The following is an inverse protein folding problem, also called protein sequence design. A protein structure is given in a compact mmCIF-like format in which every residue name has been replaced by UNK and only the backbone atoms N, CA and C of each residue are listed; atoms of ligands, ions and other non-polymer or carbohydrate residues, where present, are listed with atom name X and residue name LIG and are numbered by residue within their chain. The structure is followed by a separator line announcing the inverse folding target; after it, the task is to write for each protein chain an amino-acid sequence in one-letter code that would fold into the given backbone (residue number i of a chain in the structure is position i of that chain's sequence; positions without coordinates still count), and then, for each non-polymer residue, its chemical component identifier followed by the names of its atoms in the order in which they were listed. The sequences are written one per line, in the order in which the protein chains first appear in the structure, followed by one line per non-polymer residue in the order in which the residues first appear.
data_IF_083865662570
#
_entry.id   IF_083865662570
#
_cell.length_a   1.000
_cell.length_b   1.000
_cell.length_c   1.000
_cell.angle_alpha   90.00
_cell.angle_beta   90.00
_cell.angle_gamma   90.00
#
_symmetry.space_group_name_H-M   'P 1'
#
loop_
_entity.id
_entity.type
_entity.pdbx_description
1 polymer ?
#
# COMPACT_ATOMS: atom_id res chain seq x y z
N UNK A 1 9.59 13.62 -18.98
CA UNK A 1 10.07 14.41 -17.97
C UNK A 1 11.59 14.55 -18.00
N UNK A 2 12.95 13.83 -18.13
CA UNK A 2 13.75 13.42 -17.68
C UNK A 2 14.75 13.73 -18.75
N UNK A 3 14.25 14.17 -19.84
CA UNK A 3 15.09 14.29 -21.54
C UNK A 3 15.47 16.16 -21.48
N UNK A 4 14.41 17.00 -20.73
CA UNK A 4 14.57 18.43 -20.33
C UNK A 4 15.77 18.56 -19.74
N UNK A 5 16.68 19.56 -20.29
CA UNK A 5 17.55 19.92 -19.44
C UNK A 5 17.13 20.50 -17.86
N UNK A 6 18.10 21.10 -17.70
CA UNK A 6 18.14 21.96 -16.80
C UNK A 6 17.98 22.99 -16.99
N UNK A 7 18.39 24.47 -16.47
CA UNK A 7 18.10 25.91 -16.79
C UNK A 7 19.98 26.28 -17.89
N UNK A 8 20.58 25.36 -18.29
CA UNK A 8 21.48 25.12 -19.11
C UNK A 8 21.22 25.30 -20.23
N UNK A 9 20.32 24.85 -20.86
CA UNK A 9 19.32 24.14 -22.06
C UNK A 9 20.24 23.18 -22.73
N UNK A 10 21.18 22.36 -22.04
CA UNK A 10 21.53 21.11 -22.45
C UNK A 10 20.60 19.89 -22.15
N UNK A 11 20.50 19.14 -22.56
CA UNK A 11 19.48 17.56 -22.34
C UNK A 11 20.59 16.97 -21.14
N UNK A 12 19.71 16.79 -19.94
CA UNK A 12 20.50 16.29 -19.07
C UNK A 12 20.71 15.04 -19.80
N UNK A 13 19.84 14.13 -20.49
CA UNK A 13 19.99 12.57 -20.82
C UNK A 13 19.67 12.50 -22.39
N UNK A 14 20.85 12.32 -22.93
CA UNK A 14 20.32 11.65 -24.79
C UNK A 14 20.46 10.54 -24.78
N UNK A 15 18.95 9.50 -25.13
CA UNK A 15 19.00 8.31 -24.92
C UNK A 15 20.00 7.56 -26.11
N UNK A 16 20.44 6.70 -25.86
CA UNK A 16 21.59 6.02 -26.34
C UNK A 16 22.71 6.49 -26.71
N UNK A 17 23.12 7.27 -26.18
CA UNK A 17 24.60 8.23 -26.27
C UNK A 17 24.83 9.10 -24.84
N UNK A 18 25.67 8.11 -23.84
CA UNK A 18 26.03 8.66 -22.59
C UNK A 18 27.20 9.89 -23.01
N UNK A 19 28.12 10.32 -24.45
CA UNK A 19 28.81 10.66 -24.09
C UNK A 19 28.23 12.60 -24.67
N UNK A 20 27.09 12.70 -25.00
CA UNK A 20 26.47 13.66 -25.49
C UNK A 20 25.49 13.65 -24.05
N UNK A 21 25.38 13.24 -23.01
CA UNK A 21 24.40 12.99 -21.72
C UNK A 21 25.10 13.62 -20.35
N UNK A 22 24.84 15.14 -20.57
CA UNK A 22 25.63 15.88 -19.53
C UNK A 22 25.57 14.89 -18.01
N UNK A 23 24.17 14.07 -17.54
CA UNK A 23 24.75 13.23 -16.39
C UNK A 23 25.96 12.47 -16.49
N UNK A 24 26.30 12.23 -17.67
CA UNK A 24 27.37 11.35 -17.81
C UNK A 24 28.69 12.00 -17.59
N UNK A 25 28.65 13.02 -18.66
CA UNK A 25 30.16 13.68 -18.69
C UNK A 25 29.85 14.35 -17.14
N UNK A 26 29.10 14.82 -16.26
CA UNK A 26 29.15 14.94 -15.05
C UNK A 26 29.74 14.82 -14.14
N UNK A 27 29.52 12.85 -14.50
CA UNK A 27 29.69 12.16 -13.60
C UNK A 27 31.29 11.46 -13.63
N UNK A 28 31.67 11.85 -14.81
CA UNK A 28 33.60 11.70 -15.99
C UNK A 28 34.36 12.69 -15.59
N UNK A 29 33.78 13.67 -15.44
CA UNK A 29 34.59 15.37 -15.50
C UNK A 29 35.72 15.51 -14.25
N UNK A 30 36.86 15.80 -15.16
CA UNK A 30 38.30 15.63 -14.98
C UNK A 30 38.48 16.98 -13.56
N UNK A 31 37.92 17.96 -14.24
CA UNK A 31 37.58 18.73 -13.22
C UNK A 31 36.90 18.44 -11.77
N UNK A 32 37.40 18.57 -10.63
CA UNK A 32 36.89 18.09 -9.51
C UNK A 32 35.60 19.22 -9.01
N UNK A 33 35.27 20.36 -9.54
CA UNK A 33 34.76 21.71 -9.10
C UNK A 33 33.18 21.31 -10.23
N UNK A 34 33.47 20.86 -11.13
CA UNK A 34 32.48 20.24 -12.18
C UNK A 34 32.03 19.18 -12.44
N UNK A 35 32.79 17.90 -11.28
CA UNK A 35 32.72 16.56 -11.02
C UNK A 35 31.35 16.48 -9.97
N UNK A 36 30.24 15.74 -10.26
CA UNK A 36 29.02 15.03 -9.43
C UNK A 36 29.57 13.71 -9.25
N UNK A 37 29.43 12.99 -7.93
CA UNK A 37 29.42 14.12 -6.86
C UNK A 37 30.42 14.54 -6.26
N UNK A 38 30.87 15.19 -5.22
CA UNK A 38 31.65 16.55 -5.53
C UNK A 38 32.57 16.15 -4.47
N UNK A 39 32.04 15.08 -3.42
CA UNK A 39 32.75 14.76 -1.94
C UNK A 39 32.95 13.75 -1.82
N UNK A 40 32.25 12.80 -2.68
CA UNK A 40 32.60 10.86 -2.81
C UNK A 40 31.95 10.63 -4.26
N UNK A 41 32.91 10.56 -5.46
CA UNK A 41 32.79 10.49 -6.32
C UNK A 41 32.09 8.84 -6.65
N UNK A 42 30.89 8.49 -7.44
CA UNK A 42 31.11 7.05 -7.48
C UNK A 42 31.87 6.10 -8.05
N UNK A 43 31.61 4.95 -7.64
CA UNK A 43 32.91 3.85 -8.11
C UNK A 43 32.38 3.53 -9.37
N UNK A 44 33.71 3.18 -10.15
CA UNK A 44 33.78 3.06 -11.80
C UNK A 44 32.50 1.85 -12.09
N UNK A 45 32.41 1.32 -11.12
CA UNK A 45 31.32 0.29 -11.43
C UNK A 45 29.65 0.96 -11.63
N UNK A 46 29.57 1.72 -10.78
CA UNK A 46 28.75 2.63 -10.41
C UNK A 46 28.37 3.68 -12.07
N UNK A 47 29.35 4.08 -12.31
CA UNK A 47 29.28 4.85 -13.61
C UNK A 47 29.20 3.92 -14.53
N UNK A 48 30.07 3.01 -14.75
CA UNK A 48 29.61 2.11 -15.51
C UNK A 48 28.13 1.35 -16.05
N UNK A 49 27.60 1.50 -14.72
CA UNK A 49 26.21 0.65 -14.97
C UNK A 49 25.27 2.16 -15.39
N UNK A 50 25.35 3.20 -15.02
CA UNK A 50 24.57 4.58 -15.62
C UNK A 50 25.05 4.66 -16.91
N UNK A 51 26.39 4.48 -17.59
CA UNK A 51 26.64 4.34 -19.14
C UNK A 51 26.02 3.49 -19.80
N UNK A 52 26.11 2.41 -19.14
CA UNK A 52 25.11 1.47 -20.18
C UNK A 52 23.22 1.39 -19.92
N UNK A 53 22.75 2.34 -18.79
CA UNK A 53 21.80 1.81 -18.83
C UNK A 53 21.44 3.39 -19.91
N UNK A 54 22.17 4.51 -19.92
CA UNK A 54 21.94 5.56 -20.86
C UNK A 54 21.96 4.48 -22.06
N UNK A 55 22.88 3.94 -22.84
CA UNK A 55 22.82 2.96 -23.81
C UNK A 55 21.61 2.39 -24.50
N UNK A 56 21.50 1.83 -23.60
CA UNK A 56 20.09 0.84 -23.53
C UNK A 56 18.86 2.31 -23.69
N UNK A 57 19.14 3.48 -23.89
CA UNK A 57 18.02 3.98 -23.89
C UNK A 57 17.08 4.96 -22.90
N UNK A 58 17.92 4.75 -21.59
CA UNK A 58 17.94 5.69 -20.38
C UNK A 58 16.40 5.48 -19.98
N UNK A 59 15.44 4.27 -20.33
CA UNK A 59 14.71 3.50 -19.72
C UNK A 59 14.02 4.12 -18.75
N UNK A 60 13.32 4.78 -18.26
CA UNK A 60 12.96 5.30 -17.05
C UNK A 60 11.29 5.41 -17.19
N UNK A 61 10.40 4.29 -15.84
CA UNK A 61 8.65 4.26 -16.29
C UNK A 61 8.28 5.37 -15.35
N UNK A 62 7.51 6.26 -15.65
CA UNK A 62 6.48 6.74 -14.84
C UNK A 62 6.54 6.05 -13.65
N UNK A 63 6.23 6.95 -12.71
CA UNK A 63 5.82 6.67 -11.50
C UNK A 63 4.86 6.18 -10.93
N UNK A 64 4.40 4.72 -10.40
CA UNK A 64 2.80 4.18 -10.58
C UNK A 64 1.36 5.45 -10.36
N UNK A 65 2.05 6.47 -8.85
CA UNK A 65 1.49 7.27 -8.72
C UNK A 65 1.07 8.25 -9.51
N UNK A 66 1.45 8.45 -10.50
CA UNK A 66 1.62 9.63 -11.40
C UNK A 66 1.23 8.81 -12.76
N UNK A 67 1.05 7.47 -13.21
CA UNK A 67 0.18 6.77 -14.06
C UNK A 67 -1.69 7.01 -13.97
N UNK A 68 -2.19 7.23 -14.87
CA UNK A 68 -3.87 7.14 -15.27
C UNK A 68 -4.14 5.77 -14.16
N UNK A 69 -5.02 5.83 -13.23
CA UNK A 69 -5.71 4.27 -13.09
C UNK A 69 -6.36 4.08 -14.09
N UNK A 70 -6.65 2.47 -14.25
CA UNK A 70 -6.42 1.92 -15.23
C UNK A 70 -7.96 1.01 -14.98
N UNK A 71 -9.20 0.88 -15.61
CA UNK A 71 -10.15 0.28 -15.34
C UNK A 71 -10.02 -1.04 -16.00
N UNK A 72 -10.00 -1.75 -14.56
CA UNK A 72 -9.71 -3.45 -14.98
C UNK A 72 -11.16 -4.07 -15.28
N UNK A 73 -11.33 -5.25 -16.08
CA UNK A 73 -12.51 -5.77 -15.77
C UNK A 73 -12.57 -6.61 -14.77
N UNK A 74 -13.67 -6.83 -13.99
CA UNK A 74 -13.66 -8.27 -12.91
C UNK A 74 -13.17 -10.03 -14.20
N UNK A 75 -12.24 -11.13 -13.30
CA UNK A 75 -12.09 -11.88 -13.51
C UNK A 75 -12.74 -12.60 -14.09
N UNK A 76 -12.92 -13.97 -15.06
CA UNK A 76 -13.70 -14.85 -14.87
C UNK A 76 -13.49 -15.59 -14.17
N UNK A 77 -14.52 -16.42 -13.61
CA UNK A 77 -14.09 -17.28 -12.03
C UNK A 77 -15.22 -18.31 -13.16
N UNK A 78 -15.01 -19.84 -12.55
CA UNK A 78 -15.79 -21.13 -12.81
C UNK A 78 -17.02 -20.73 -11.91
N UNK A 79 -17.06 -20.55 -10.03
CA UNK A 79 -18.25 -20.36 -9.43
C UNK A 79 -18.91 -18.78 -9.79
N UNK A 80 -19.86 -18.73 -10.63
CA UNK A 80 -20.75 -17.64 -10.75
C UNK A 80 -21.25 -17.24 -9.88
N UNK A 81 -21.95 -18.36 -8.41
CA UNK A 81 -22.78 -17.77 -7.61
C UNK A 81 -21.98 -17.36 -6.28
N UNK A 82 -20.76 -17.67 -6.16
CA UNK A 82 -19.97 -17.43 -4.88
C UNK A 82 -19.55 -15.56 -4.94
N UNK A 83 -19.10 -14.53 -5.90
CA UNK A 83 -19.01 -13.44 -5.82
C UNK A 83 -20.72 -12.73 -5.72
N UNK A 84 -20.53 -12.13 -4.17
CA UNK A 84 -21.19 -11.00 -4.03
C UNK A 84 -21.40 -9.52 -4.79
N UNK A 85 -19.42 -9.54 -4.87
CA UNK A 85 -19.72 -7.87 -5.41
C UNK A 85 -18.29 -8.21 -6.31
N UNK A 86 -17.63 -7.33 -7.63
CA UNK A 86 -16.85 -7.45 -8.47
C UNK A 86 -15.57 -7.70 -7.72
N UNK A 87 -14.40 -7.25 -6.55
CA UNK A 87 -14.25 -7.46 -5.55
C UNK A 87 -13.55 -8.95 -5.46
N UNK A 88 -14.81 -10.12 -4.93
CA UNK A 88 -14.88 -10.70 -4.76
C UNK A 88 -14.51 -12.30 -6.02
N UNK A 89 -14.57 -11.33 -7.65
CA UNK A 89 -14.10 -12.31 -8.70
C UNK A 89 -12.42 -12.21 -8.74
N UNK A 90 -12.01 -11.18 -8.14
CA UNK A 90 -10.02 -11.12 -8.29
C UNK A 90 -9.80 -12.02 -7.19
N UNK A 91 -10.28 -12.02 -6.17
CA UNK A 91 -10.36 -13.20 -4.87
C UNK A 91 -10.75 -15.08 -5.46
N UNK A 92 -11.79 -15.24 -5.76
CA UNK A 92 -11.93 -16.44 -6.30
C UNK A 92 -10.96 -16.63 -7.75
N UNK A 93 -10.90 -15.67 -8.30
CA UNK A 93 -10.10 -16.55 -9.73
C UNK A 93 -8.86 -16.56 -9.22
N UNK A 94 -8.00 -16.53 -7.95
CA UNK A 94 -6.69 -16.64 -7.11
C UNK A 94 -7.43 -17.91 -6.52
N UNK A 95 -8.34 -18.38 -6.01
CA UNK A 95 -8.61 -19.83 -4.88
C UNK A 95 -8.58 -20.56 -5.98
N UNK A 96 -9.33 -20.76 -7.26
CA UNK A 96 -9.61 -21.27 -8.21
C UNK A 96 -7.95 -21.79 -9.22
N UNK A 97 -7.69 -20.47 -9.29
CA UNK A 97 -5.94 -20.82 -10.25
C UNK A 97 -5.43 -21.56 -9.10
N UNK A 98 -5.01 -21.55 -7.73
CA UNK A 98 -4.73 -22.28 -6.69
C UNK A 98 -5.32 -23.50 -6.52
N UNK A 99 -6.26 -24.00 -7.32
CA UNK A 99 -6.87 -25.29 -6.91
C UNK A 99 -7.85 -25.54 -5.47
N UNK A 100 -7.60 -24.36 -4.80
CA UNK A 100 -8.48 -24.81 -3.64
C UNK A 100 -9.93 -24.08 -4.00
N UNK A 101 -10.87 -24.33 -2.98
CA UNK A 101 -12.36 -23.83 -2.91
C UNK A 101 -12.34 -22.83 -1.38
N UNK A 102 -13.57 -22.05 -2.14
CA UNK A 102 -14.35 -21.13 -0.81
C UNK A 102 -14.43 -21.61 0.23
N UNK A 103 -14.10 -21.03 1.93
CA UNK A 103 -15.24 -21.76 3.23
C UNK A 103 -15.91 -21.35 3.28
N UNK A 104 -16.82 -22.51 4.11
CA UNK A 104 -18.32 -22.06 3.41
C UNK A 104 -18.08 -20.75 4.52
N UNK A 105 -19.54 -19.90 4.81
CA UNK A 105 -19.88 -19.07 5.50
C UNK A 105 -20.04 -19.43 7.16
N UNK A 106 -19.25 -18.52 8.42
CA UNK A 106 -19.02 -18.40 9.50
C UNK A 106 -20.52 -18.47 10.28
N UNK A 107 -21.13 -19.45 11.53
CA UNK A 107 -21.88 -19.54 11.66
C UNK A 107 -22.08 -18.16 12.52
N UNK A 108 -23.23 -17.55 13.33
CA UNK A 108 -23.79 -16.34 13.42
C UNK A 108 -22.77 -16.06 14.68
N UNK A 109 -22.70 -16.84 15.49
CA UNK A 109 -21.61 -16.50 16.97
C UNK A 109 -20.62 -16.48 16.60
N UNK A 110 -19.92 -17.29 15.34
CA UNK A 110 -18.60 -17.01 15.25
C UNK A 110 -18.14 -15.51 14.38
N UNK A 111 -19.43 -15.43 13.76
CA UNK A 111 -19.59 -14.08 13.12
C UNK A 111 -19.54 -12.75 13.96
N UNK A 112 -20.23 -12.75 14.79
CA UNK A 112 -20.58 -11.66 16.06
C UNK A 112 -19.56 -11.85 16.42
N UNK A 113 -18.51 -12.77 17.04
CA UNK A 113 -17.28 -12.95 17.82
C UNK A 113 -16.14 -12.70 17.29
N UNK A 114 -15.96 -12.51 15.89
CA UNK A 114 -15.17 -12.07 15.16
C UNK A 114 -15.21 -10.24 14.87
N UNK A 115 -16.77 -10.20 14.70
CA UNK A 115 -16.44 -8.45 14.48
C UNK A 115 -16.03 -7.75 15.57
N UNK A 116 -17.21 -8.34 17.06
CA UNK A 116 -16.55 -7.75 18.29
C UNK A 116 -14.97 -7.78 18.51
N UNK A 117 -14.37 -8.52 18.43
CA UNK A 117 -12.90 -8.61 18.97
C UNK A 117 -12.21 -7.67 17.66
N UNK A 118 -12.46 -7.86 16.58
CA UNK A 118 -11.75 -7.08 15.11
C UNK A 118 -12.04 -5.28 15.91
N UNK A 119 -13.41 -5.01 16.08
CA UNK A 119 -13.69 -3.88 16.11
C UNK A 119 -13.25 -2.79 17.42
N UNK A 120 -13.86 -3.26 18.91
CA UNK A 120 -13.93 -3.64 19.91
C UNK A 120 -12.93 -3.70 20.71
N UNK A 121 -12.21 -4.90 20.53
CA UNK A 121 -11.38 -5.57 21.20
C UNK A 121 -11.95 -6.62 22.17
N UNK A 122 -13.48 -6.76 22.63
CA UNK A 122 -13.89 -7.22 23.59
C UNK A 122 -14.74 -8.56 22.80
N UNK A 123 -14.81 -9.36 23.18
CA UNK A 123 -16.22 -10.06 23.14
C UNK A 123 -17.35 -9.93 23.32
N UNK A 124 -18.15 -10.43 22.80
CA UNK A 124 -19.80 -10.32 23.04
C UNK A 124 -20.23 -10.84 24.26
N UNK A 125 -21.05 -10.28 25.01
CA UNK A 125 -21.95 -10.48 25.54
C UNK A 125 -22.81 -12.02 25.53
N UNK A 126 -22.96 -13.06 26.25
CA UNK A 126 -24.20 -13.64 25.94
C UNK A 126 -25.47 -13.58 25.88
N UNK A 127 -26.17 -12.46 26.18
CA UNK A 127 -27.39 -11.88 25.90
C UNK A 127 -27.60 -11.67 24.19
N UNK A 128 -25.85 -10.66 24.18
CA UNK A 128 -26.07 -10.05 22.34
C UNK A 128 -25.43 -11.38 21.42
N UNK A 129 -25.25 -12.75 22.11
CA UNK A 129 -24.95 -13.44 21.12
C UNK A 129 -26.34 -14.35 20.66
N UNK A 130 -26.88 -14.53 22.09
CA UNK A 130 -28.76 -14.81 22.04
C UNK A 130 -29.73 -14.25 20.93
N UNK A 131 -29.23 -12.93 21.16
CA UNK A 131 -29.70 -11.21 20.41
C UNK A 131 -29.98 -11.91 18.95
N UNK A 132 -28.71 -11.52 18.85
CA UNK A 132 -28.02 -11.91 17.33
C UNK A 132 -28.67 -13.52 16.67
N UNK A 133 -28.03 -14.13 17.67
CA UNK A 133 -28.71 -15.82 16.69
C UNK A 133 -30.13 -15.71 16.28
N UNK A 134 -30.92 -14.87 17.28
CA UNK A 134 -32.50 -15.15 17.21
C UNK A 134 -32.79 -13.87 15.80
N UNK A 135 -32.11 -12.92 16.09
CA UNK A 135 -32.65 -11.92 14.48
C UNK A 135 -31.83 -12.32 13.55
N UNK A 136 -30.77 -13.17 13.04
CA UNK A 136 -30.19 -13.77 11.98
C UNK A 136 -31.17 -14.57 11.49
N UNK A 137 -31.72 -15.21 12.46
CA UNK A 137 -32.79 -16.31 11.55
C UNK A 137 -33.98 -15.86 11.03
N UNK A 138 -34.12 -14.59 11.77
CA UNK A 138 -35.09 -13.62 10.94
C UNK A 138 -34.66 -12.55 9.48
N UNK A 139 -33.66 -11.85 9.60
CA UNK A 139 -32.72 -11.28 8.23
C UNK A 139 -31.90 -11.10 8.83
N UNK A 140 -30.32 -12.45 8.21
CA UNK A 140 -29.16 -12.14 8.04
C UNK A 140 -28.61 -10.97 7.72
N UNK A 141 -29.06 -10.14 6.81
CA UNK A 141 -28.32 -8.91 5.98
C UNK A 141 -28.39 -8.02 7.23
N UNK A 142 -29.59 -7.32 7.78
CA UNK A 142 -30.16 -6.62 8.58
C UNK A 142 -29.54 -6.91 10.35
N UNK A 143 -29.58 -8.25 10.01
CA UNK A 143 -29.15 -8.39 11.89
C UNK A 143 -27.55 -7.92 11.97
N UNK A 144 -26.69 -8.59 10.76
CA UNK A 144 -25.20 -7.93 10.90
C UNK A 144 -25.22 -6.51 10.55
N UNK A 145 -25.62 -5.59 10.13
CA UNK A 145 -25.62 -4.54 9.71
C UNK A 145 -25.98 -3.89 11.14
N UNK A 146 -27.17 -3.64 12.09
CA UNK A 146 -27.41 -3.27 13.21
C UNK A 146 -26.49 -3.71 14.20
N UNK A 147 -25.64 -4.89 14.04
CA UNK A 147 -24.21 -5.28 15.01
C UNK A 147 -23.65 -4.32 14.88
N UNK A 148 -22.77 -4.21 13.15
CA UNK A 148 -21.96 -3.71 12.47
C UNK A 148 -22.22 -2.09 12.97
N UNK A 149 -22.99 -1.32 12.72
CA UNK A 149 -23.53 0.38 13.43
C UNK A 149 -23.37 0.60 14.91
N UNK A 150 -24.00 -0.90 15.61
CA UNK A 150 -23.93 -0.84 17.18
C UNK A 150 -22.46 -0.86 17.51
N UNK A 151 -21.47 -1.56 16.95
CA UNK A 151 -20.41 -1.72 17.31
C UNK A 151 -19.41 -0.90 16.91
N UNK A 152 -19.40 -0.03 16.01
CA UNK A 152 -18.84 1.14 15.05
C UNK A 152 -19.12 2.66 16.33
N UNK A 153 -20.78 2.85 16.65
CA UNK A 153 -20.91 3.42 17.63
C UNK A 153 -20.39 3.61 19.38
N UNK A 154 -19.52 2.16 19.41
CA UNK A 154 -19.25 2.15 20.82
C UNK A 154 -18.22 2.83 20.92
N UNK A 155 -18.23 3.35 22.40
CA UNK A 155 -16.71 4.32 22.56
C UNK A 155 -15.58 3.27 22.52
N UNK A 156 -15.62 2.06 22.69
CA UNK A 156 -14.84 1.21 22.65
C UNK A 156 -13.90 0.70 21.30
N UNK A 157 -15.02 1.00 19.90
CA UNK A 157 -14.17 1.06 18.89
C UNK A 157 -12.79 2.35 18.72
N UNK A 158 -13.18 3.35 19.40
CA UNK A 158 -12.25 4.49 19.17
C UNK A 158 -11.05 3.86 20.13
N UNK A 159 -11.39 3.49 21.53
CA UNK A 159 -10.19 3.43 22.08
C UNK A 159 -9.17 2.29 21.28
N UNK A 160 -10.06 0.77 20.48
CA UNK A 160 -9.40 -0.52 20.35
C UNK A 160 -8.69 0.27 18.72
N UNK A 161 -9.09 1.35 18.05
CA UNK A 161 -8.09 2.32 17.16
C UNK A 161 -7.21 2.66 17.48
N UNK A 162 -7.32 3.76 18.48
CA UNK A 162 -6.66 4.37 19.02
C UNK A 162 -4.95 3.91 19.73
N UNK A 163 -5.38 2.69 20.15
CA UNK A 163 -4.58 1.91 20.37
C UNK A 163 -3.53 1.94 19.46
N UNK A 164 -3.52 1.39 18.31
CA UNK A 164 -2.52 1.10 17.36
C UNK A 164 -1.89 2.44 17.10
N UNK A 165 -2.25 3.67 17.33
CA UNK A 165 -1.69 5.02 17.31
C UNK A 165 -0.78 5.46 18.51
N UNK A 166 -1.75 5.17 19.59
CA UNK A 166 -0.92 5.48 20.76
C UNK A 166 0.55 4.53 20.93
N UNK A 167 0.34 2.91 20.51
CA UNK A 167 1.41 2.20 20.37
C UNK A 167 2.90 3.13 19.62
N UNK A 168 2.62 4.15 18.00
CA UNK A 168 3.25 4.59 17.63
C UNK A 168 3.73 5.94 18.42
N UNK A 169 2.63 6.66 19.04
CA UNK A 169 2.50 8.11 19.66
C UNK A 169 3.50 7.82 20.92
N UNK A 170 3.54 6.61 21.33
CA UNK A 170 4.73 6.32 22.51
C UNK A 170 6.17 6.25 22.22
N UNK A 171 6.10 6.05 21.01
CA UNK A 171 7.79 5.94 20.14
C UNK A 171 8.12 7.06 19.75
N UNK A 172 7.32 8.18 20.14
CA UNK A 172 7.13 10.07 19.62
C UNK A 172 8.14 10.40 20.90
N UNK A 173 8.89 9.87 21.99
CA UNK A 173 9.09 10.51 22.93
C UNK A 173 10.15 12.44 22.87
N UNK A 174 9.99 11.90 21.04
CA UNK A 174 10.80 13.21 20.98
C UNK A 174 10.20 14.09 20.10
N UNK A 175 10.47 14.84 19.00
CA UNK A 175 10.42 16.39 18.45
C UNK A 175 10.38 16.01 17.12
N UNK A 176 10.90 14.50 16.54
CA UNK A 176 11.10 13.47 15.58
C UNK A 176 11.36 14.33 14.06
N UNK A 177 11.05 15.48 13.61
CA UNK A 177 11.34 16.56 12.47
C UNK A 177 12.52 16.73 12.76
N UNK A 178 13.71 16.88 13.91
CA UNK A 178 15.09 17.49 13.27
C UNK A 178 15.84 17.73 14.56
N UNK A 179 15.43 17.15 15.96
CA UNK A 179 15.88 16.89 17.49
C UNK A 179 15.11 15.38 17.65
N UNK A 180 15.95 15.23 18.49
CA UNK A 180 15.58 13.65 19.87
C UNK A 180 15.36 14.60 20.87
N UNK A 181 14.63 15.75 21.00
CA UNK A 181 14.29 16.61 22.57
C UNK A 181 13.22 15.59 23.61
N UNK A 182 13.29 15.17 24.42
CA UNK A 182 11.97 15.04 25.29
C UNK A 182 10.73 15.85 25.10
N UNK A 183 10.13 15.39 24.86
CA UNK A 183 8.53 16.77 25.36
C UNK A 183 7.98 16.45 26.24
N UNK A 184 7.50 17.93 27.41
CA UNK A 184 7.17 18.60 27.99
C UNK A 184 5.88 17.15 28.27
#
# INVERSE_FOLDING_TARGET
MAQAGGKSGEPLLVSGQPEESELFLRLTHDDVDLRMPPKTPLKEREISLIQNWIRQGASWPEHWAYLPLRKTSPPKVLKQDWPANEIDHFILHRIEKEGLTPSPPAMPGALLRRLSLDLTGLPPTVEELQSFQSAWQTDPEISLKAVVDRLLASPHFGERWGRHWLDQARYADSDGYEKDNPRP
#
